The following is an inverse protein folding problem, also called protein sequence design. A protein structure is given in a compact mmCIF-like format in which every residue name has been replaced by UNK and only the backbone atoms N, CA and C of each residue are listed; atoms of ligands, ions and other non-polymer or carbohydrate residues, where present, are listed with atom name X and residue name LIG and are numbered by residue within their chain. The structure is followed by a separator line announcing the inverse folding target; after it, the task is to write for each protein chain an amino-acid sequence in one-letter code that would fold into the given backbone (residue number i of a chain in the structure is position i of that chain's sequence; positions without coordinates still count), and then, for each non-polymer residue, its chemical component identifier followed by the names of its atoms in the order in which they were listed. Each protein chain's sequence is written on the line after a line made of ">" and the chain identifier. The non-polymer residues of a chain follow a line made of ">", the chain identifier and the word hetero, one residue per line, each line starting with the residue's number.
data_IF_211761238192
#
_entry.id   IF_211761238192
#
_cell.length_a   1.000
_cell.length_b   1.000
_cell.length_c   1.000
_cell.angle_alpha   90.00
_cell.angle_beta   90.00
_cell.angle_gamma   90.00
#
_symmetry.space_group_name_H-M   'P 1'
#
loop_
_entity.id
_entity.type
_entity.pdbx_description
1 polymer ?
#
# COMPACT_ATOMS: atom_id res chain seq x y z
N UNK A 1 1.22 -8.14 -11.35
CA UNK A 1 0.75 -6.95 -11.51
C UNK A 1 1.88 -5.97 -10.31
N UNK A 2 1.65 -6.18 -9.24
CA UNK A 2 2.36 -5.63 -7.92
C UNK A 2 3.79 -5.59 -8.17
N UNK A 3 4.16 -7.11 -7.91
CA UNK A 3 5.67 -7.00 -8.28
C UNK A 3 6.26 -6.56 -9.93
N UNK A 4 5.52 -7.21 -10.99
CA UNK A 4 5.54 -6.07 -12.26
C UNK A 4 6.01 -4.64 -12.05
N UNK A 5 5.58 -3.79 -11.76
CA UNK A 5 5.40 -2.62 -11.05
C UNK A 5 6.41 -2.13 -10.40
N UNK A 6 7.25 -2.91 -9.10
CA UNK A 6 8.20 -2.76 -8.57
C UNK A 6 9.64 -3.15 -8.96
N UNK A 7 9.15 -4.24 -9.97
CA UNK A 7 10.68 -4.68 -11.20
C UNK A 7 10.94 -3.73 -11.89
N UNK A 8 12.01 -2.80 -11.63
CA UNK A 8 12.36 -1.76 -12.58
C UNK A 8 12.65 -0.43 -11.19
N UNK A 9 12.30 -0.52 -10.26
CA UNK A 9 12.19 0.23 -9.17
C UNK A 9 13.57 0.34 -8.29
N UNK A 10 14.44 -0.59 -8.47
CA UNK A 10 15.45 -1.42 -7.72
C UNK A 10 16.50 -0.19 -7.57
N UNK A 11 17.02 1.19 -8.16
CA UNK A 11 17.10 2.12 -8.02
C UNK A 11 16.68 3.30 -7.60
N UNK A 12 15.78 2.68 -7.15
CA UNK A 12 15.12 3.92 -5.81
C UNK A 12 15.47 3.12 -4.09
N UNK A 13 15.68 1.55 -4.39
CA UNK A 13 15.44 0.92 -3.46
C UNK A 13 14.26 0.30 -2.63
N UNK A 14 13.55 0.30 -3.76
CA UNK A 14 12.27 -0.63 -3.64
C UNK A 14 12.16 -2.32 -3.82
N UNK A 15 11.92 -2.67 -3.58
CA UNK A 15 11.98 -4.57 -3.41
C UNK A 15 10.83 -5.10 -3.00
N UNK A 16 10.36 -5.80 -3.27
CA UNK A 16 9.14 -6.70 -3.06
C UNK A 16 9.39 -8.16 -2.51
N UNK A 17 9.13 -8.60 -1.62
CA UNK A 17 9.36 -10.31 -1.01
C UNK A 17 8.15 -10.99 -1.40
N UNK A 18 8.10 -11.68 -2.09
CA UNK A 18 7.51 -12.55 -2.68
C UNK A 18 6.11 -13.50 -2.25
N UNK A 19 6.66 -13.88 -0.83
CA UNK A 19 5.46 -14.30 0.25
C UNK A 19 5.06 -13.29 1.09
N UNK A 20 5.65 -12.33 1.41
CA UNK A 20 5.01 -10.80 1.76
C UNK A 20 3.72 -10.86 1.01
N UNK A 21 4.11 -10.36 -0.50
CA UNK A 21 2.74 -9.66 -1.27
C UNK A 21 2.22 -10.46 -1.48
N UNK A 22 2.31 -12.36 -1.30
CA UNK A 22 1.20 -13.45 -1.56
C UNK A 22 0.03 -13.15 -0.46
N UNK A 23 -0.48 -11.99 -0.59
CA UNK A 23 -1.59 -11.42 0.43
C UNK A 23 -2.84 -10.87 -0.64
N UNK A 24 -3.94 -10.63 0.19
CA UNK A 24 -5.04 -10.00 -0.25
C UNK A 24 -6.06 -9.30 1.01
N UNK A 25 -6.75 -7.99 0.84
CA UNK A 25 -8.29 -7.96 1.48
C UNK A 25 -7.21 -7.62 2.89
N UNK A 26 -5.56 -7.51 3.27
CA UNK A 26 -4.99 -7.04 4.54
C UNK A 26 -3.95 -6.20 4.23
N UNK A 27 -4.09 -5.03 5.15
CA UNK A 27 -3.02 -4.25 5.28
C UNK A 27 -1.53 -4.96 5.58
N UNK A 28 -0.37 -4.73 4.91
CA UNK A 28 0.61 -5.27 4.95
C UNK A 28 1.91 -4.60 4.72
N UNK A 29 3.13 -4.19 4.88
CA UNK A 29 4.09 -4.31 4.39
C UNK A 29 4.87 -5.65 3.98
N UNK A 30 4.76 -5.49 2.09
CA UNK A 30 5.50 -6.72 1.08
C UNK A 30 6.51 -6.03 1.00
N UNK A 31 7.26 -5.34 1.49
CA UNK A 31 8.91 -5.12 1.01
C UNK A 31 9.70 -6.02 1.53
N UNK A 32 10.86 -5.85 1.00
CA UNK A 32 12.06 -6.90 1.51
C UNK A 32 12.38 -6.52 2.78
N UNK A 33 13.01 -6.75 4.13
CA UNK A 33 13.86 -6.58 5.20
C UNK A 33 14.38 -5.11 5.00
N UNK A 34 15.01 -4.42 5.05
CA UNK A 34 15.96 -3.11 5.33
C UNK A 34 15.79 -2.68 3.80
N UNK A 35 14.24 -3.30 2.79
CA UNK A 35 14.33 -2.05 2.08
C UNK A 35 14.25 -0.58 2.31
N UNK A 36 15.18 0.32 1.73
CA UNK A 36 15.19 1.70 1.49
C UNK A 36 13.59 2.42 1.58
N UNK A 37 12.86 2.00 1.04
CA UNK A 37 11.72 2.20 0.17
C UNK A 37 10.58 1.08 0.46
N UNK A 38 9.86 1.70 1.61
CA UNK A 38 8.99 0.61 2.24
C UNK A 38 7.80 0.46 1.13
N UNK A 39 6.98 -0.79 0.89
CA UNK A 39 6.19 -0.98 -0.45
C UNK A 39 4.55 -1.41 0.58
N UNK A 40 3.75 -1.11 0.56
CA UNK A 40 2.53 -1.91 1.24
C UNK A 40 1.47 -1.81 0.59
N UNK A 41 0.78 -3.05 1.18
CA UNK A 41 -0.63 -2.98 0.47
C UNK A 41 -1.44 -2.75 1.65
N UNK A 42 -2.45 -1.47 1.29
CA UNK A 42 -3.46 -0.80 2.01
C UNK A 42 -4.97 -1.26 1.39
N UNK A 43 -5.86 -1.97 1.89
CA UNK A 43 -7.06 -2.00 1.75
C UNK A 43 -7.95 -0.97 1.74
N UNK A 44 -8.70 -0.02 0.70
CA UNK A 44 -9.33 1.06 0.61
C UNK A 44 -10.81 0.90 1.25
N UNK A 45 -11.39 1.75 2.04
CA UNK A 45 -12.83 1.87 2.57
C UNK A 45 -13.03 2.81 1.99
N UNK A 46 -13.91 2.78 1.12
CA UNK A 46 -14.27 4.02 0.36
C UNK A 46 -15.49 4.17 1.06
N UNK A 47 -16.29 4.18 1.71
CA UNK A 47 -17.81 4.48 2.52
C UNK A 47 -16.87 5.03 3.97
N UNK A 48 -15.77 4.93 4.61
CA UNK A 48 -15.21 5.46 5.60
C UNK A 48 -14.55 6.60 4.74
N UNK A 49 -13.90 7.00 3.73
CA UNK A 49 -13.75 8.38 3.18
C UNK A 49 -14.63 8.96 2.91
N UNK A 50 -15.96 8.30 2.08
CA UNK A 50 -17.13 9.57 2.17
C UNK A 50 -17.85 10.03 3.19
N UNK A 51 -17.81 9.31 4.12
CA UNK A 51 -18.14 9.43 5.55
C UNK A 51 -17.82 10.50 6.68
N UNK A 52 -16.63 10.64 6.42
CA UNK A 52 -14.95 11.33 6.57
C UNK A 52 -15.56 12.28 6.46
N UNK A 53 -15.09 12.41 4.84
CA UNK A 53 -15.48 14.05 3.74
C UNK A 53 -16.43 14.79 4.10
N UNK A 54 -18.04 13.76 4.17
CA UNK A 54 -19.32 14.59 4.74
C UNK A 54 -19.45 15.03 6.25
N UNK A 55 -18.55 14.31 7.28
CA UNK A 55 -18.62 14.87 8.52
C UNK A 55 -18.21 16.54 8.49
N UNK A 56 -16.77 16.22 7.46
CA UNK A 56 -15.90 17.47 7.72
C UNK A 56 -16.57 18.99 7.22
N UNK A 57 -17.45 18.29 5.60
CA UNK A 57 -18.39 19.33 4.93
C UNK A 57 -19.49 20.02 5.81
N UNK A 58 -19.96 19.01 6.64
CA UNK A 58 -21.06 19.57 7.62
C UNK A 58 -20.62 20.11 9.10
N UNK A 59 -19.66 20.36 9.92
CA UNK A 59 -18.97 20.85 10.47
C UNK A 59 -17.90 21.28 10.51
N UNK A 60 -17.68 22.38 9.21
CA UNK A 60 -16.71 23.38 9.06
C UNK A 60 -18.17 24.67 8.65
#
# INVERSE_FOLDING_TARGET
>A
VRKMVVEGLEFLGADVDPEKNNVRGKERIISTDGAKVSVLVVPTNEELVIARDTKELING
#
